data_IF_581160205878
#
_entry.id   IF_581160205878
#
_cell.length_a   1.000
_cell.length_b   1.000
_cell.length_c   1.000
_cell.angle_alpha   90.00
_cell.angle_beta   90.00
_cell.angle_gamma   90.00
#
_symmetry.space_group_name_H-M   'P 1'
#
loop_
_entity.id
_entity.type
_entity.pdbx_description
1 polymer ?
#
# COMPACT_ATOMS: atom_id res chain seq x y z
N UNK A 1 -13.28 -18.41 28.29
CA UNK A 1 -12.58 -19.15 29.15
C UNK A 1 -10.81 -18.93 28.53
N UNK A 2 -9.67 -18.60 29.51
CA UNK A 2 -8.81 -18.51 29.03
C UNK A 2 -7.18 -19.13 29.35
N UNK A 3 -7.56 -20.75 30.02
CA UNK A 3 -6.96 -20.95 30.84
C UNK A 3 -7.56 -22.51 29.81
N UNK A 4 -6.43 -23.18 28.72
CA UNK A 4 -7.00 -24.60 28.48
C UNK A 4 -7.11 -24.60 26.87
N UNK A 5 -6.67 -23.69 26.59
CA UNK A 5 -5.98 -23.51 24.49
C UNK A 5 -4.62 -24.46 24.72
N UNK A 6 -4.58 -24.95 23.56
CA UNK A 6 -2.82 -25.45 23.09
C UNK A 6 -2.55 -24.05 22.39
N UNK A 7 -3.69 -23.14 21.94
CA UNK A 7 -3.23 -22.27 21.04
C UNK A 7 -4.32 -20.40 21.97
N UNK A 8 -2.94 -19.89 21.72
CA UNK A 8 -3.03 -18.04 22.46
C UNK A 8 -4.66 -17.77 21.32
N UNK A 9 -5.63 -17.59 22.71
CA UNK A 9 -6.93 -17.04 22.22
C UNK A 9 -6.94 -15.59 20.93
N UNK A 10 -5.70 -15.07 20.75
CA UNK A 10 -5.49 -14.26 19.75
C UNK A 10 -5.60 -14.91 18.09
N UNK A 11 -4.52 -16.31 18.06
CA UNK A 11 -5.44 -17.31 16.83
C UNK A 11 -6.26 -18.56 16.70
N UNK A 12 -7.28 -18.53 17.90
CA UNK A 12 -8.45 -18.79 17.95
C UNK A 12 -9.69 -17.97 16.97
N UNK A 13 -9.20 -16.39 17.20
CA UNK A 13 -10.35 -15.77 16.36
C UNK A 13 -10.60 -16.21 14.82
N UNK A 14 -11.79 -17.12 14.87
CA UNK A 14 -12.56 -17.30 13.33
C UNK A 14 -12.79 -16.09 12.90
N UNK A 15 -12.44 -16.21 11.24
CA UNK A 15 -12.55 -15.03 10.20
C UNK A 15 -14.24 -15.00 10.60
N UNK A 16 -14.63 -14.05 10.09
CA UNK A 16 -16.20 -14.04 10.69
C UNK A 16 -16.63 -13.28 9.04
N UNK A 17 -15.68 -12.85 8.37
CA UNK A 17 -16.23 -12.34 7.14
C UNK A 17 -16.02 -12.43 5.86
N UNK A 18 -16.71 -13.01 4.56
CA UNK A 18 -16.21 -13.29 3.46
C UNK A 18 -15.50 -12.41 2.92
N UNK A 19 -13.86 -12.90 2.55
CA UNK A 19 -13.20 -11.93 1.76
C UNK A 19 -13.05 -11.85 0.19
N UNK A 20 -13.51 -10.71 -0.49
CA UNK A 20 -14.01 -10.73 -1.57
C UNK A 20 -12.10 -10.22 -2.35
N UNK A 21 -11.11 -11.48 -2.59
CA UNK A 21 -9.71 -11.59 -3.03
C UNK A 21 -9.47 -10.92 -3.51
N UNK A 22 -10.36 -10.89 -4.56
CA UNK A 22 -9.72 -9.73 -6.24
C UNK A 22 -10.27 -7.82 -5.58
N UNK A 23 -10.95 -7.76 -5.04
CA UNK A 23 -11.22 -6.65 -4.63
C UNK A 23 -10.28 -6.11 -3.51
N UNK A 24 -9.90 -7.07 -2.46
CA UNK A 24 -8.44 -7.17 -1.53
C UNK A 24 -7.37 -6.42 -2.44
N UNK A 25 -6.99 -7.51 -3.53
CA UNK A 25 -5.99 -7.43 -3.80
C UNK A 25 -5.93 -6.13 -4.65
N UNK A 26 -6.70 -5.41 -5.52
CA UNK A 26 -6.93 -4.15 -6.24
C UNK A 26 -6.67 -3.27 -5.18
N UNK A 27 -7.03 -3.39 -4.11
CA UNK A 27 -6.74 -2.62 -3.12
C UNK A 27 -5.31 -2.62 -2.53
N UNK A 28 -5.38 -3.53 -1.91
CA UNK A 28 -3.62 -3.68 -1.64
C UNK A 28 -2.46 -3.37 -2.78
N UNK A 29 -2.65 -3.18 -4.17
CA UNK A 29 -1.88 -3.13 -5.23
C UNK A 29 -2.03 -1.59 -5.97
N UNK A 30 -3.41 -0.90 -5.45
CA UNK A 30 -3.43 0.08 -6.41
C UNK A 30 -4.30 1.01 -5.99
N UNK A 31 -5.03 1.36 -4.61
CA UNK A 31 -5.92 2.08 -3.85
C UNK A 31 -4.77 3.65 -3.23
N UNK A 32 -5.62 4.16 -3.43
CA UNK A 32 -5.03 5.43 -2.75
C UNK A 32 -4.37 5.21 -1.50
N UNK A 33 -5.93 4.60 -0.40
CA UNK A 33 -5.35 4.38 0.98
C UNK A 33 -4.38 3.11 1.11
N UNK A 34 -4.06 2.07 0.24
CA UNK A 34 -3.25 1.11 0.78
C UNK A 34 -2.20 0.43 -0.63
N UNK A 35 -2.57 0.97 -1.36
CA UNK A 35 -1.92 0.68 -2.87
C UNK A 35 -0.42 0.60 -2.92
N UNK A 36 0.48 -0.53 -2.87
CA UNK A 36 1.83 -0.82 -2.91
C UNK A 36 2.33 0.06 -4.02
N UNK A 37 1.76 0.01 -5.30
CA UNK A 37 2.33 0.81 -6.04
C UNK A 37 1.79 2.56 -6.56
N UNK A 38 0.57 2.92 -5.70
CA UNK A 38 0.24 3.82 -5.84
C UNK A 38 1.42 5.17 -4.61
N UNK A 39 1.75 4.22 -3.46
CA UNK A 39 2.50 4.61 -3.01
C UNK A 39 4.22 4.48 -3.37
N UNK A 40 4.26 3.79 -3.80
CA UNK A 40 5.44 3.14 -4.46
C UNK A 40 5.78 3.19 -5.75
N UNK A 41 5.44 4.44 -6.71
CA UNK A 41 5.65 4.49 -8.41
C UNK A 41 6.44 3.74 -8.75
N UNK A 42 7.70 4.02 -8.55
CA UNK A 42 8.93 3.42 -9.23
C UNK A 42 9.17 2.04 -8.99
N UNK A 43 8.28 1.51 -8.19
CA UNK A 43 8.72 -0.46 -8.10
C UNK A 43 7.70 -0.99 -9.25
N UNK A 44 6.81 -0.42 -10.28
CA UNK A 44 6.54 -0.74 -11.38
C UNK A 44 7.23 -1.23 -12.01
N UNK A 45 8.74 -0.83 -12.16
CA UNK A 45 9.73 -0.53 -13.01
C UNK A 45 10.51 -2.17 -12.46
N UNK A 46 10.49 -2.77 -11.30
CA UNK A 46 11.28 -3.61 -10.74
C UNK A 46 9.97 -5.01 -10.69
N UNK A 47 8.45 -4.82 -10.58
CA UNK A 47 8.09 -5.32 -11.35
C UNK A 47 7.88 -6.04 -12.63
N UNK A 48 8.29 -5.36 -13.44
CA UNK A 48 8.73 -5.31 -14.99
C UNK A 48 9.65 -6.10 -15.21
N UNK A 49 10.99 -5.55 -14.28
CA UNK A 49 12.34 -6.44 -14.56
C UNK A 49 11.96 -8.09 -13.73
N UNK A 50 11.00 -8.61 -12.88
CA UNK A 50 11.34 -9.54 -12.17
C UNK A 50 10.55 -10.31 -13.46
N UNK A 51 9.20 -10.15 -13.73
CA UNK A 51 8.63 -10.76 -15.24
C UNK A 51 9.43 -10.76 -16.07
N UNK A 52 10.55 -9.98 -16.67
CA UNK A 52 11.12 -10.38 -17.89
C UNK A 52 12.35 -11.33 -17.28
N UNK A 53 12.57 -11.29 -16.22
CA UNK A 53 13.48 -12.48 -15.51
C UNK A 53 12.97 -13.86 -16.15
N UNK A 54 11.84 -14.10 -15.78
CA UNK A 54 11.21 -15.45 -16.17
C UNK A 54 11.41 -15.79 -17.61
N UNK A 55 11.69 -15.12 -18.38
CA UNK A 55 11.50 -15.05 -20.04
C UNK A 55 12.96 -15.83 -20.37
N UNK A 56 13.66 -14.49 -19.73
CA UNK A 56 15.40 -14.84 -20.52
C UNK A 56 16.34 -15.20 -20.02
N UNK A 57 16.02 -16.37 -18.95
CA UNK A 57 16.84 -16.81 -18.36
C UNK A 57 17.90 -15.63 -17.09
N UNK A 58 17.45 -15.85 -16.19
CA UNK A 58 17.63 -14.60 -15.09
C UNK A 58 19.59 -15.00 -15.29
N UNK A 59 20.22 -13.80 -15.37
CA UNK A 59 21.44 -13.18 -15.29
C UNK A 59 21.52 -13.23 -13.49
N UNK A 60 20.56 -12.87 -13.22
CA UNK A 60 20.41 -12.50 -11.58
C UNK A 60 19.34 -13.64 -11.17
N UNK A 61 19.45 -14.51 -10.23
CA UNK A 61 18.92 -16.19 -9.78
C UNK A 61 17.61 -15.29 -8.68
N UNK A 62 17.69 -14.26 -8.33
CA UNK A 62 17.02 -14.28 -6.95
C UNK A 62 15.90 -12.90 -7.67
N UNK A 63 15.37 -12.96 -8.90
CA UNK A 63 14.65 -11.98 -8.95
C UNK A 63 13.16 -12.98 -9.34
N UNK A 64 13.34 -14.28 -9.88
CA UNK A 64 12.29 -14.73 -9.63
C UNK A 64 11.69 -15.60 -8.26
N UNK A 65 12.23 -15.35 -7.86
CA UNK A 65 12.38 -15.89 -5.86
C UNK A 65 11.55 -14.64 -5.18
N UNK A 66 12.31 -13.69 -5.68
CA UNK A 66 11.41 -12.43 -5.64
C UNK A 66 10.16 -11.81 -5.82
N UNK A 67 10.04 -12.34 -6.61
CA UNK A 67 8.49 -12.29 -7.36
C UNK A 67 7.88 -13.05 -6.73
N UNK A 68 8.25 -14.37 -6.66
CA UNK A 68 7.21 -15.84 -5.86
C UNK A 68 7.00 -15.02 -4.46
N UNK A 69 7.88 -14.56 -3.46
CA UNK A 69 7.73 -14.11 -2.29
C UNK A 69 6.48 -12.98 -2.81
N UNK A 70 7.14 -11.86 -3.16
CA UNK A 70 5.82 -10.93 -4.31
C UNK A 70 4.73 -11.68 -3.71
N UNK A 71 4.36 -12.51 -4.64
CA UNK A 71 2.98 -12.80 -5.46
C UNK A 71 2.53 -14.11 -3.65
N UNK A 72 3.32 -14.52 -3.39
CA UNK A 72 2.77 -15.58 -2.08
C UNK A 72 2.40 -14.36 -0.85
N UNK A 73 3.23 -13.14 -0.64
CA UNK A 73 2.58 -12.18 0.15
C UNK A 73 1.56 -12.03 0.53
N UNK A 74 1.37 -11.52 -1.20
CA UNK A 74 0.00 -10.47 -1.89
C UNK A 74 -1.08 -11.69 -1.40
N UNK A 75 -0.61 -12.64 -2.08
CA UNK A 75 -1.79 -13.98 -1.66
C UNK A 75 -2.63 -14.09 -0.43
N UNK A 76 -1.21 -13.93 0.68
CA UNK A 76 -1.28 -14.26 1.95
C UNK A 76 -2.51 -13.29 2.48
N UNK A 77 -1.49 -12.03 2.11
CA UNK A 77 -2.59 -10.87 2.70
C UNK A 77 -4.16 -10.73 2.18
N UNK A 78 -4.21 -10.61 1.00
CA UNK A 78 -5.40 -10.84 0.56
C UNK A 78 -6.77 -12.14 1.04
N UNK A 79 -6.21 -12.68 1.41
CA UNK A 79 -7.36 -14.21 1.81
C UNK A 79 -7.19 -13.90 3.78
N UNK A 80 -6.57 -12.87 3.85
CA UNK A 80 -6.79 -12.18 5.38
C UNK A 80 -8.04 -11.35 5.85
N UNK A 81 -8.62 -11.80 7.28
CA UNK A 81 -9.98 -10.93 7.25
C UNK A 81 -9.48 -9.66 7.17
N UNK A 82 -8.97 -9.06 8.37
CA UNK A 82 -8.48 -7.51 7.72
C UNK A 82 -7.60 -7.12 6.77
N UNK A 83 -7.58 -8.13 5.77
CA UNK A 83 -6.71 -7.43 4.54
C UNK A 83 -6.02 -5.97 4.55
N UNK A 84 -7.12 -4.84 4.72
CA UNK A 84 -6.78 -3.51 4.41
C UNK A 84 -6.27 -2.80 5.82
N UNK A 85 -5.67 -4.02 6.75
CA UNK A 85 -4.59 -3.69 7.25
C UNK A 85 -4.81 -2.43 9.04
N UNK A 86 -6.48 -2.56 8.81
CA UNK A 86 -7.46 -1.79 10.45
C UNK A 86 -6.71 -0.37 10.14
N UNK A 87 -6.84 0.06 11.22
CA UNK A 87 -6.45 1.87 11.21
C UNK A 87 -4.48 2.07 11.48
N UNK A 88 -4.09 1.26 10.60
CA UNK A 88 -2.57 1.65 9.93
C UNK A 88 -2.56 2.68 8.99
N UNK A 89 -1.48 3.27 8.26
CA UNK A 89 -1.21 4.07 7.56
C UNK A 89 -0.46 3.93 6.10
N UNK A 90 -0.77 3.95 5.04
CA UNK A 90 -0.60 3.40 3.61
C UNK A 90 -0.41 2.21 3.85
N UNK A 91 0.67 1.41 2.85
CA UNK A 91 0.67 0.11 2.53
C UNK A 91 1.42 -0.95 3.37
N UNK A 92 0.97 -0.59 4.77
CA UNK A 92 0.99 -1.38 6.38
C UNK A 92 1.70 -2.99 5.98
N UNK A 93 0.67 -3.57 4.97
CA UNK A 93 0.65 -5.27 5.20
C UNK A 93 1.45 -5.73 4.12
N UNK A 94 2.05 -4.50 2.36
CA UNK A 94 2.84 -4.54 1.63
C UNK A 94 4.49 -4.65 1.65
N UNK A 95 4.21 -2.96 2.77
CA UNK A 95 6.11 -2.50 3.25
C UNK A 95 6.62 -3.50 3.42
N UNK A 96 6.64 -4.51 3.82
CA UNK A 96 8.00 -5.95 3.69
C UNK A 96 8.22 -6.39 2.44
N UNK A 97 7.65 -6.24 1.41
CA UNK A 97 7.37 -6.52 0.18
C UNK A 97 9.01 -5.39 -0.90
N UNK A 98 9.31 -4.33 0.01
CA UNK A 98 10.14 -2.95 0.10
C UNK A 98 11.51 -3.37 -0.38
N UNK A 99 11.98 -4.70 0.56
CA UNK A 99 13.63 -4.82 0.17
C UNK A 99 13.62 -5.63 -0.91
N UNK A 100 12.75 -5.89 -1.47
CA UNK A 100 12.96 -7.38 -2.84
C UNK A 100 12.56 -6.44 -3.98
N UNK A 101 11.47 -5.53 -3.57
CA UNK A 101 11.35 -4.39 -5.58
C UNK A 101 12.33 -3.46 -5.11
N UNK A 102 12.79 -3.00 -4.16
CA UNK A 102 14.45 -2.15 -4.55
C UNK A 102 15.83 -3.59 -4.77
N UNK A 103 16.25 -4.28 -4.43
CA UNK A 103 16.72 -5.13 -5.05
C UNK A 103 16.31 -5.35 -6.35
N UNK A 104 15.12 -5.69 -6.72
CA UNK A 104 14.81 -6.06 -8.34
C UNK A 104 14.89 -4.99 -9.40
N UNK A 105 15.07 -3.26 -8.27
CA UNK A 105 15.34 -2.56 -9.35
C UNK A 105 17.13 -2.47 -10.24
N UNK A 106 17.74 -2.84 -8.89
CA UNK A 106 19.37 -3.09 -9.60
C UNK A 106 19.48 -3.95 -10.96
N UNK A 107 19.13 -4.40 -11.41
CA UNK A 107 19.53 -5.19 -13.10
C UNK A 107 18.66 -4.26 -14.05
N UNK A 108 17.81 -3.57 -13.84
CA UNK A 108 17.05 -2.39 -14.76
C UNK A 108 17.84 -1.13 -14.83
N UNK A 109 18.38 -0.93 -13.65
CA UNK A 109 19.24 0.44 -13.53
C UNK A 109 20.78 0.27 -13.97
N UNK A 110 20.89 -0.75 -14.10
CA UNK A 110 22.29 -1.55 -15.18
C UNK A 110 22.02 -1.69 -16.03
N UNK A 111 21.13 -2.20 -16.61
CA UNK A 111 21.03 -2.25 -17.99
C UNK A 111 20.46 -1.15 -18.69
N UNK A 112 19.35 -0.15 -18.26
CA UNK A 112 19.34 1.39 -18.37
C UNK A 112 20.80 1.95 -18.70
N UNK A 113 21.34 1.99 -18.36
CA UNK A 113 23.13 2.53 -18.49
C UNK A 113 22.46 3.95 -18.19
N UNK A 114 21.94 4.24 -17.20
CA UNK A 114 21.55 5.53 -16.58
C UNK A 114 22.11 7.09 -16.59
N UNK A 115 23.74 6.82 -16.41
CA UNK A 115 24.07 7.74 -16.99
C UNK A 115 24.32 8.13 -17.99
N UNK A 116 24.00 6.82 -19.21
CA UNK A 116 23.78 7.96 -20.76
C UNK A 116 22.30 8.23 -20.79
N UNK A 117 21.75 8.22 -20.05
CA UNK A 117 20.45 8.80 -20.62
C UNK A 117 19.65 9.67 -19.15
N UNK A 118 20.22 10.67 -19.57
CA UNK A 118 19.64 11.74 -17.87
C UNK A 118 17.86 12.03 -17.75
N UNK A 119 17.65 12.05 -18.89
CA UNK A 119 16.22 12.13 -18.75
C UNK A 119 15.22 10.99 -17.79
N UNK A 120 15.88 9.77 -18.40
CA UNK A 120 15.34 8.46 -17.81
C UNK A 120 15.80 8.51 -16.36
N UNK A 121 17.12 9.23 -15.95
CA UNK A 121 17.33 8.91 -14.56
C UNK A 121 16.73 10.20 -13.74
N UNK A 122 16.67 11.14 -14.57
CA UNK A 122 15.52 12.21 -13.69
C UNK A 122 14.01 11.42 -13.48
N UNK A 123 13.42 10.97 -14.41
CA UNK A 123 12.28 10.49 -14.41
C UNK A 123 12.21 9.81 -13.20
N UNK A 124 12.96 8.74 -13.20
CA UNK A 124 13.18 7.43 -11.99
C UNK A 124 13.33 8.36 -10.47
N UNK A 125 14.19 9.29 -10.49
CA UNK A 125 13.98 10.07 -9.13
C UNK A 125 13.18 10.96 -9.30
N UNK A 126 12.38 11.64 -10.10
CA UNK A 126 11.14 11.82 -9.70
C UNK A 126 9.85 11.03 -8.94
N UNK A 127 9.97 9.77 -9.75
CA UNK A 127 9.38 8.42 -9.58
C UNK A 127 9.33 8.72 -7.76
N UNK A 128 10.67 8.44 -6.97
CA UNK A 128 10.86 8.01 -6.18
C UNK A 128 11.11 9.00 -5.40
N UNK A 129 10.78 10.54 -5.26
CA UNK A 129 10.65 11.59 -4.72
C UNK A 129 9.60 11.51 -4.49
N UNK A 130 8.24 11.29 -5.57
CA UNK A 130 6.90 11.59 -5.80
C UNK A 130 6.64 10.76 -4.02
N UNK A 131 7.29 9.42 -3.77
CA UNK A 131 6.59 8.70 -2.32
C UNK A 131 7.03 9.69 -0.98
N UNK A 132 8.24 10.43 -1.22
CA UNK A 132 8.60 11.35 0.26
C UNK A 132 7.52 12.00 0.64
N UNK A 133 6.56 12.62 0.29
CA UNK A 133 5.98 13.63 0.69
C UNK A 133 4.81 13.32 1.35
N UNK A 134 4.29 11.98 0.88
CA UNK A 134 3.25 11.20 1.25
C UNK A 134 3.87 9.71 2.43
N UNK A 135 5.03 9.50 2.35
CA UNK A 135 5.31 9.06 3.42
C UNK A 135 5.57 10.21 5.11
N UNK A 136 6.48 11.49 4.28
CA UNK A 136 6.94 12.48 5.69
C UNK A 136 5.24 13.01 5.84
N UNK A 137 4.52 13.42 5.44
CA UNK A 137 2.87 13.39 5.98
C UNK A 137 2.38 12.54 6.94
N UNK A 138 2.72 11.17 6.47
CA UNK A 138 1.63 10.24 7.30
C UNK A 138 2.82 10.25 8.67
N UNK A 139 3.69 10.72 8.91
CA UNK A 139 4.85 10.40 9.85
C UNK A 139 4.72 11.82 11.00
N UNK A 140 4.23 12.77 10.21
CA UNK A 140 4.31 13.83 11.41
C UNK A 140 2.73 14.11 11.49
N UNK A 141 1.62 14.35 10.60
CA UNK A 141 0.49 14.65 10.39
C UNK A 141 -0.61 13.62 11.24
N UNK A 142 -1.47 13.84 12.45
CA UNK A 142 -1.74 12.60 13.18
C UNK A 142 -2.89 12.70 12.43
N UNK A 143 -3.55 13.74 11.71
CA UNK A 143 -4.87 13.27 10.83
C UNK A 143 -5.05 12.34 9.92
N UNK A 144 -3.84 11.99 9.30
CA UNK A 144 -3.46 10.76 8.65
C UNK A 144 -4.07 9.42 9.38
N UNK A 145 -3.54 9.10 10.50
CA UNK A 145 -3.57 8.16 11.08
C UNK A 145 -5.49 8.21 11.25
N UNK A 146 -5.87 9.51 11.94
CA UNK A 146 -7.38 9.74 12.16
C UNK A 146 -8.10 9.63 11.19
N UNK A 147 -8.32 9.87 9.79
CA UNK A 147 -8.60 9.27 8.65
C UNK A 147 -9.24 7.98 9.16
N UNK A 148 -8.78 7.17 9.27
CA UNK A 148 -9.12 5.49 9.62
C UNK A 148 -10.47 5.59 10.31
N UNK A 149 -10.51 6.72 11.76
CA UNK A 149 -11.37 6.43 12.64
C UNK A 149 -12.41 7.56 12.26
N UNK A 150 -12.22 8.45 11.12
CA UNK A 150 -13.25 9.22 10.82
C UNK A 150 -14.80 8.35 9.86
N UNK A 151 -15.91 9.27 9.84
CA UNK A 151 -16.70 8.64 9.24
C UNK A 151 -16.68 8.60 7.76
N UNK A 152 -17.20 7.32 7.04
CA UNK A 152 -17.35 6.35 7.82
C UNK A 152 -16.04 5.30 8.38
N UNK A 153 -15.86 5.06 9.33
CA UNK A 153 -14.91 3.84 9.88
C UNK A 153 -14.48 3.16 8.93
N UNK A 154 -12.91 2.97 8.69
CA UNK A 154 -12.22 1.73 8.11
C UNK A 154 -12.67 0.34 8.04
N UNK A 155 -13.25 0.46 9.34
CA UNK A 155 -13.40 -1.51 9.59
C UNK A 155 -15.14 -1.31 9.91
N UNK A 156 -15.75 -0.71 9.06
CA UNK A 156 -16.92 -0.75 8.57
C UNK A 156 -17.45 -0.94 7.65
N UNK A 157 -16.54 -0.64 6.48
CA UNK A 157 -16.30 -0.96 5.34
C UNK A 157 -15.26 -0.83 4.27
N UNK A 158 -14.77 -1.35 3.50
CA UNK A 158 -13.56 -0.73 2.77
C UNK A 158 -13.90 0.34 1.81
N UNK A 159 -15.02 0.92 1.38
CA UNK A 159 -15.28 1.69 0.42
C UNK A 159 -14.78 2.95 1.03
N UNK A 160 -13.66 3.72 2.31
CA UNK A 160 -12.90 4.72 1.77
C UNK A 160 -11.87 4.55 1.10
N UNK A 161 -11.24 3.39 1.04
CA UNK A 161 -9.81 2.87 0.16
C UNK A 161 -9.99 3.63 -0.55
N UNK A 162 -10.78 3.40 -1.50
CA UNK A 162 -10.71 3.63 -3.17
C UNK A 162 -10.89 5.59 -3.51
N UNK A 163 -11.09 6.74 -2.23
CA UNK A 163 -11.45 7.64 -2.40
C UNK A 163 -10.07 8.63 -3.26
N UNK A 164 -10.04 8.85 -4.13
CA UNK A 164 -8.91 9.46 -4.55
C UNK A 164 -8.96 11.03 -4.35
N UNK A 165 -10.22 11.27 -4.01
CA UNK A 165 -10.62 13.50 -3.14
C UNK A 165 -10.43 13.28 -1.88
N UNK A 166 -10.80 11.92 -1.11
CA UNK A 166 -9.99 12.57 0.54
C UNK A 166 -9.46 10.57 0.63
N UNK A 167 -8.12 11.07 -0.11
CA UNK A 167 -7.51 10.38 0.34
C UNK A 167 -7.07 10.14 1.85
N UNK A 168 -6.42 9.07 2.54
CA UNK A 168 -5.67 9.31 4.16
C UNK A 168 -4.62 9.86 3.94
N UNK A 169 -3.25 9.86 2.83
CA UNK A 169 -2.02 10.61 2.40
C UNK A 169 -2.23 12.43 2.07
N UNK A 170 -3.54 12.96 1.79
CA UNK A 170 -4.02 13.94 1.28
C UNK A 170 -4.46 14.59 2.38
N UNK A 171 -5.40 13.73 2.64
CA UNK A 171 -6.70 14.26 3.39
C UNK A 171 -6.60 14.99 5.29
N UNK A 172 -6.37 16.34 4.81
CA UNK A 172 -6.19 17.42 5.82
C UNK A 172 -7.18 18.40 6.48
N UNK A 173 -8.58 18.27 6.39
CA UNK A 173 -10.05 18.72 6.19
C UNK A 173 -10.54 18.25 6.84
N UNK A 174 -11.20 17.22 6.73
CA UNK A 174 -12.70 16.47 7.28
C UNK A 174 -12.10 16.15 8.43
N UNK A 175 -11.00 15.61 8.97
CA UNK A 175 -10.71 14.75 10.19
C UNK A 175 -10.38 15.59 11.37
N UNK A 176 -9.50 16.83 10.86
CA UNK A 176 -9.27 17.75 11.48
C UNK A 176 -10.78 18.64 12.35
N UNK A 177 -12.06 19.06 11.18
CA UNK A 177 -12.75 19.01 11.16
C UNK A 177 -13.84 18.53 12.16
N UNK A 178 -14.08 16.91 11.60
CA UNK A 178 -14.72 15.90 12.57
C UNK A 178 -14.15 16.10 14.22
N UNK A 179 -12.79 15.89 14.21
CA UNK A 179 -12.22 16.22 15.35
C UNK A 179 -12.39 17.28 16.72
N UNK A 180 -12.39 18.11 15.77
CA UNK A 180 -12.62 19.89 17.01
C UNK A 180 -14.46 19.52 17.08
N UNK A 181 -14.94 18.74 16.59
CA UNK A 181 -16.63 19.18 16.41
C UNK A 181 -17.27 19.80 15.96
N UNK A 182 -16.17 20.50 14.69
CA UNK A 182 -17.12 21.40 14.05
C UNK A 182 -17.57 20.35 12.80
N UNK A 183 -18.82 20.58 13.47
CA UNK A 183 -20.33 20.21 12.34
C UNK A 183 -19.76 20.28 10.96
N UNK A 184 -20.23 19.35 9.54
CA UNK A 184 -19.58 19.53 8.41
C UNK A 184 -20.27 20.89 7.41
N UNK A 185 -19.03 21.86 7.41
CA UNK A 185 -18.87 22.95 6.72
C UNK A 185 -19.67 23.27 5.57
N UNK A 186 -20.33 23.75 5.63
CA UNK A 186 -21.29 23.62 4.33
C UNK A 186 -20.32 23.25 3.26
N UNK A 187 -20.44 22.66 2.49
CA UNK A 187 -20.34 22.43 1.44
C UNK A 187 -21.04 22.23 0.29
N UNK A 188 -20.95 23.63 0.15
CA UNK A 188 -22.33 24.25 -1.29
C UNK A 188 -22.43 22.97 -2.15
N UNK A 189 -23.78 22.69 -2.31
CA UNK A 189 -24.62 21.90 -3.64
C UNK A 189 -23.91 22.88 -4.57
N UNK A 190 -23.11 21.71 -5.48
CA UNK A 190 -23.27 21.68 -7.13
C UNK A 190 -22.41 20.58 -7.41
N UNK A 191 -23.11 19.92 -8.53
CA UNK A 191 -22.73 19.18 -9.67
C UNK A 191 -21.35 18.23 -9.42
#
# INVERSE_FOLDING_TARGET
QLYGSVLHPYYQWPSQKPVDVMYSLASNLFSPARGFFYWHPAFVLSLAAMIASLRKGADYKFLPFALCIAIAHVWIVCNYEAWWGGHSIGPRLTSDLVPFFVFALIPFLHRMNLHRRPMASMALIALMFISFPLHFRAAIDPSVGRWNLGPPNINDGPGPIWKFRDQQGLAGDRNVRALLMLGPGDQDETD
#
